data_IF_818817078135
#
_entry.id   IF_818817078135
#
_cell.length_a   1.000
_cell.length_b   1.000
_cell.length_c   1.000
_cell.angle_alpha   90.00
_cell.angle_beta   90.00
_cell.angle_gamma   90.00
#
_symmetry.space_group_name_H-M   'P 1'
#
loop_
_entity.id
_entity.type
_entity.pdbx_description
1 polymer ?
#
# COMPACT_ATOMS: atom_id res chain seq x y z
N UNK A 1 10.09 13.07 11.71
CA UNK A 1 9.23 12.27 11.65
C UNK A 1 9.85 10.70 11.99
N UNK A 2 9.64 10.10 13.23
CA UNK A 2 9.68 8.72 13.42
C UNK A 2 11.19 8.24 13.92
N UNK A 3 11.86 8.79 12.62
CA UNK A 3 13.66 8.53 12.58
C UNK A 3 14.09 8.51 14.05
N UNK A 4 13.63 9.35 14.95
CA UNK A 4 14.40 9.60 16.32
C UNK A 4 14.51 8.29 17.24
N UNK A 5 13.28 7.16 16.67
CA UNK A 5 12.52 6.25 17.89
C UNK A 5 13.50 5.43 17.48
N UNK A 6 14.82 5.00 18.13
CA UNK A 6 15.64 4.03 18.03
C UNK A 6 15.00 2.66 19.07
N UNK A 7 15.90 1.55 19.34
CA UNK A 7 15.35 0.12 19.73
C UNK A 7 15.16 1.06 21.46
N UNK A 8 16.65 1.37 22.07
CA UNK A 8 16.37 1.71 23.18
C UNK A 8 15.01 2.93 23.78
N UNK A 9 14.86 3.68 22.96
CA UNK A 9 13.58 4.59 23.36
C UNK A 9 12.43 3.72 22.89
N UNK A 10 12.40 3.20 22.15
CA UNK A 10 10.77 2.18 22.02
C UNK A 10 10.99 0.80 23.21
N UNK A 11 12.04 0.77 23.92
CA UNK A 11 11.83 -0.46 25.07
C UNK A 11 11.76 0.50 26.40
N UNK A 12 11.97 1.54 26.60
CA UNK A 12 11.59 2.81 27.44
C UNK A 12 9.94 3.34 27.60
N UNK A 13 9.86 3.32 26.18
CA UNK A 13 7.86 3.79 26.13
C UNK A 13 7.59 2.50 26.60
N UNK A 14 7.96 1.11 26.02
CA UNK A 14 7.07 0.04 26.07
C UNK A 14 6.92 -0.09 27.58
N UNK A 15 7.65 -0.65 28.60
CA UNK A 15 8.28 -0.34 29.90
C UNK A 15 7.62 0.97 30.65
N UNK A 16 7.46 1.97 29.82
CA UNK A 16 6.71 3.12 31.23
C UNK A 16 5.84 3.07 30.62
N UNK A 17 4.59 2.88 29.41
CA UNK A 17 3.35 2.58 29.39
C UNK A 17 2.79 1.32 29.64
N UNK A 18 3.56 0.32 30.15
CA UNK A 18 3.07 -1.28 30.56
C UNK A 18 2.69 -1.67 29.37
N UNK A 19 2.92 -1.60 28.28
CA UNK A 19 3.11 -2.09 26.96
C UNK A 19 4.21 -2.86 26.38
N UNK A 20 3.83 -4.01 24.92
CA UNK A 20 5.39 -4.69 24.97
C UNK A 20 5.84 -3.65 23.54
N UNK A 21 7.10 -3.88 23.44
CA UNK A 21 8.01 -3.31 22.32
C UNK A 21 7.07 -3.45 20.77
N UNK A 22 6.65 -4.72 20.68
CA UNK A 22 5.54 -5.19 19.56
C UNK A 22 4.74 -4.11 19.29
N UNK A 23 4.16 -3.79 20.73
CA UNK A 23 3.14 -2.85 19.97
C UNK A 23 2.80 -1.41 19.54
N UNK A 24 3.95 -1.08 20.65
CA UNK A 24 5.01 0.57 20.17
C UNK A 24 5.12 0.46 18.83
N UNK A 25 5.76 -0.89 18.18
CA UNK A 25 6.30 -1.14 16.86
C UNK A 25 4.85 -0.74 15.70
N UNK A 26 3.94 -1.51 16.41
CA UNK A 26 2.81 -1.53 15.18
C UNK A 26 1.91 -0.21 15.46
N UNK A 27 2.16 0.51 16.26
CA UNK A 27 1.70 1.73 16.56
C UNK A 27 2.32 3.19 15.83
N UNK A 28 3.88 2.87 15.57
CA UNK A 28 4.55 3.24 15.19
C UNK A 28 5.08 3.47 13.47
N UNK A 29 4.27 1.89 13.02
CA UNK A 29 3.79 1.84 11.33
C UNK A 29 2.82 2.49 11.41
N UNK A 30 1.29 2.57 12.07
CA UNK A 30 -0.09 2.81 11.59
C UNK A 30 0.56 4.28 11.53
N UNK A 31 0.69 5.15 12.52
CA UNK A 31 0.99 6.40 12.39
C UNK A 31 2.04 7.12 11.08
N UNK A 32 2.80 6.51 10.57
CA UNK A 32 3.82 6.46 9.67
C UNK A 32 3.04 5.99 8.35
N UNK A 33 2.07 5.50 8.28
CA UNK A 33 0.90 5.40 7.35
C UNK A 33 -0.13 6.17 6.84
N UNK A 34 -0.51 6.39 8.37
CA UNK A 34 -1.75 7.74 8.30
C UNK A 34 -0.72 9.28 7.71
N UNK A 35 0.19 9.67 8.58
CA UNK A 35 1.01 10.36 7.94
C UNK A 35 1.44 10.69 6.51
N UNK A 36 1.52 9.49 5.94
CA UNK A 36 2.35 9.32 3.95
C UNK A 36 0.95 9.57 3.73
N UNK A 37 -0.33 9.16 3.84
CA UNK A 37 -1.68 9.42 3.86
C UNK A 37 -1.85 10.81 4.08
N UNK A 38 -1.96 11.64 5.01
CA UNK A 38 -2.31 13.01 5.07
C UNK A 38 -1.05 13.85 4.25
N UNK A 39 0.02 13.23 3.96
CA UNK A 39 1.03 13.96 3.26
C UNK A 39 0.47 14.41 1.66
N UNK A 40 0.16 12.91 1.42
CA UNK A 40 -0.49 12.53 -0.07
C UNK A 40 -1.72 13.52 -0.39
N UNK A 41 -2.52 13.63 0.71
CA UNK A 41 -3.82 14.37 0.52
C UNK A 41 -3.87 15.84 0.66
N UNK A 42 -2.91 16.10 1.62
CA UNK A 42 -2.48 17.60 1.74
C UNK A 42 -1.33 18.26 1.08
N UNK A 43 -0.54 17.58 0.22
CA UNK A 43 0.26 17.85 -0.71
C UNK A 43 -0.09 17.84 -2.35
N UNK A 44 1.01 18.94 -3.14
CA UNK A 44 0.80 19.12 -4.66
C UNK A 44 -0.15 18.04 -4.89
N UNK A 45 -0.13 17.09 -4.97
CA UNK A 45 -1.08 16.06 -5.41
C UNK A 45 -2.49 15.92 -5.33
N UNK A 46 -2.66 16.14 -3.60
CA UNK A 46 -3.89 16.46 -3.01
C UNK A 46 -4.78 17.54 -3.55
N UNK A 47 -3.82 19.18 -3.64
CA UNK A 47 -3.81 20.56 -3.76
C UNK A 47 -4.96 20.26 -5.40
N UNK A 48 -3.63 19.35 -6.21
CA UNK A 48 -4.30 19.56 -7.45
C UNK A 48 -5.61 18.81 -7.67
N UNK A 49 -5.38 17.66 -7.47
CA UNK A 49 -6.57 16.31 -7.39
C UNK A 49 -8.17 17.54 -6.77
N UNK A 50 -8.18 18.64 -6.15
CA UNK A 50 -8.74 19.72 -5.31
C UNK A 50 -9.41 20.26 -6.26
N UNK A 51 -8.61 20.64 -6.60
CA UNK A 51 -8.05 22.25 -7.93
C UNK A 51 -8.89 21.76 -9.03
N UNK A 52 -8.73 20.04 -9.43
CA UNK A 52 -9.38 19.80 -10.56
C UNK A 52 -10.63 19.31 -10.13
N UNK A 53 -10.89 18.84 -9.51
CA UNK A 53 -12.65 18.86 -9.05
C UNK A 53 -13.10 20.53 -8.33
N UNK A 54 -13.02 21.21 -8.04
CA UNK A 54 -13.26 22.69 -7.48
C UNK A 54 -13.21 23.33 -9.29
N UNK A 55 -11.95 23.09 -9.89
CA UNK A 55 -11.85 23.58 -10.96
C UNK A 55 -12.99 23.13 -12.07
N UNK A 56 -13.61 21.76 -11.95
CA UNK A 56 -14.01 20.91 -12.92
C UNK A 56 -15.41 21.09 -12.40
N UNK A 57 -16.23 21.52 -11.63
CA UNK A 57 -17.17 22.02 -11.42
C UNK A 57 -17.73 23.14 -11.17
N UNK A 58 -17.67 24.18 -12.32
CA UNK A 58 -18.17 24.72 -13.02
C UNK A 58 -19.34 23.97 -13.96
N UNK A 59 -20.69 23.31 -13.28
CA UNK A 59 -21.53 22.48 -14.78
C UNK A 59 -21.63 23.02 -15.75
N UNK A 60 -20.90 23.03 -16.61
CA UNK A 60 -21.97 22.26 -18.04
C UNK A 60 -22.77 21.33 -18.27
N UNK A 61 -23.51 20.82 -17.88
CA UNK A 61 -24.59 21.39 -19.18
C UNK A 61 -24.23 20.52 -20.04
N UNK A 62 -24.57 18.93 -20.36
CA UNK A 62 -24.68 18.47 -21.28
C UNK A 62 -22.81 17.90 -21.84
N UNK A 63 -23.04 16.63 -22.07
CA UNK A 63 -22.19 16.12 -23.57
C UNK A 63 -21.10 15.49 -22.86
N UNK A 64 -20.78 13.76 -23.18
CA UNK A 64 -19.93 12.89 -24.34
C UNK A 64 -19.43 12.72 -22.87
N UNK A 65 -19.92 11.21 -22.07
CA UNK A 65 -19.16 10.30 -21.78
C UNK A 65 -18.54 9.72 -22.96
N UNK A 66 -17.03 9.38 -22.72
CA UNK A 66 -15.73 9.15 -23.54
C UNK A 66 -16.48 7.78 -23.45
N UNK A 67 -16.27 7.09 -25.03
CA UNK A 67 -17.19 6.00 -25.42
C UNK A 67 -16.06 4.61 -24.60
N UNK A 68 -17.17 4.00 -24.13
CA UNK A 68 -16.20 2.77 -23.10
C UNK A 68 -15.85 1.40 -24.67
N UNK A 69 -16.36 1.81 -25.86
CA UNK A 69 -15.43 1.20 -26.80
C UNK A 69 -14.26 1.47 -27.35
N UNK A 70 -13.80 2.38 -27.07
CA UNK A 70 -12.28 3.08 -27.51
C UNK A 70 -11.63 2.42 -26.34
N UNK A 71 -11.49 2.36 -24.91
CA UNK A 71 -10.78 1.98 -24.22
C UNK A 71 -11.13 0.53 -24.12
N UNK A 72 -12.00 -0.14 -24.48
CA UNK A 72 -11.52 -1.65 -24.71
C UNK A 72 -10.73 -2.07 -25.75
N UNK A 73 -10.58 -1.28 -27.01
CA UNK A 73 -9.55 -1.31 -28.12
C UNK A 73 -8.16 -1.11 -28.02
N UNK A 74 -8.30 0.15 -26.83
CA UNK A 74 -6.82 0.10 -26.18
C UNK A 74 -5.89 -0.85 -25.01
N UNK A 75 -6.88 -1.34 -24.41
CA UNK A 75 -6.61 -1.99 -23.33
C UNK A 75 -6.98 -3.32 -23.78
N UNK A 76 -7.27 -3.87 -24.89
CA UNK A 76 -7.54 -5.72 -25.11
C UNK A 76 -6.55 -6.06 -25.68
N UNK A 77 -5.85 -5.32 -26.31
CA UNK A 77 -4.57 -6.06 -27.62
C UNK A 77 -3.41 -6.03 -26.63
N UNK A 78 -2.69 -4.92 -25.76
CA UNK A 78 -1.17 -4.96 -25.31
C UNK A 78 -0.68 -5.08 -24.09
N UNK A 79 -0.41 -5.65 -23.74
CA UNK A 79 0.39 -6.00 -22.51
C UNK A 79 -0.44 -6.71 -21.52
N UNK A 80 -1.44 -7.26 -20.79
CA UNK A 80 -1.79 -8.00 -19.98
C UNK A 80 -2.14 -9.45 -19.97
N UNK A 81 -2.26 -10.11 -20.83
CA UNK A 81 -2.52 -11.25 -20.85
C UNK A 81 -1.24 -12.73 -20.68
N UNK A 82 0.29 -11.65 -20.68
CA UNK A 82 1.19 -12.77 -20.91
C UNK A 82 1.81 -13.37 -19.00
N UNK A 83 1.69 -12.71 -18.05
CA UNK A 83 2.37 -12.71 -17.12
C UNK A 83 1.33 -13.21 -15.57
N UNK A 84 0.14 -13.69 -15.80
CA UNK A 84 -0.95 -14.41 -14.79
C UNK A 84 -1.13 -16.04 -14.98
N UNK A 85 -0.12 -16.50 -16.53
CA UNK A 85 -0.53 -17.96 -16.55
C UNK A 85 0.69 -18.42 -15.86
N UNK A 86 2.27 -18.03 -15.77
CA UNK A 86 2.86 -18.81 -15.15
C UNK A 86 3.51 -18.49 -13.73
N UNK A 87 2.81 -17.55 -13.17
CA UNK A 87 2.59 -17.15 -11.50
C UNK A 87 2.25 -18.57 -10.66
N UNK A 88 1.33 -18.98 -11.48
CA UNK A 88 0.13 -20.07 -10.62
C UNK A 88 0.74 -21.54 -10.82
N UNK A 89 2.17 -21.67 -11.82
CA UNK A 89 2.75 -23.21 -11.76
C UNK A 89 4.02 -22.57 -10.69
N UNK A 90 4.73 -22.03 -10.53
CA UNK A 90 5.53 -22.31 -9.50
C UNK A 90 5.18 -22.14 -7.91
N UNK A 91 4.26 -23.16 -7.52
CA UNK A 91 4.77 -23.96 -6.44
C UNK A 91 4.80 -22.91 -4.73
N UNK A 92 3.61 -23.71 -4.08
CA UNK A 92 3.34 -23.38 -2.14
C UNK A 92 4.82 -22.87 -1.87
N UNK A 93 5.48 -21.79 -1.27
CA UNK A 93 6.47 -21.93 -0.36
C UNK A 93 5.43 -22.43 0.94
N UNK A 94 6.30 -23.63 1.26
CA UNK A 94 5.72 -24.71 2.49
C UNK A 94 5.61 -25.92 2.46
N UNK A 95 6.24 -26.39 1.88
CA UNK A 95 6.46 -28.23 2.57
C UNK A 95 8.02 -28.42 2.32
N UNK A 96 8.79 -28.19 2.58
CA UNK A 96 10.32 -28.65 2.35
C UNK A 96 10.91 -29.14 3.67
N UNK A 97 11.12 -29.65 4.65
CA UNK A 97 11.87 -29.99 6.00
C UNK A 97 11.10 -30.92 6.69
N UNK A 98 11.83 -31.85 7.38
CA UNK A 98 13.17 -32.54 6.99
C UNK A 98 13.09 -34.07 7.23
N UNK A 99 13.48 -34.72 6.65
CA UNK A 99 14.25 -36.27 6.98
C UNK A 99 14.57 -36.21 8.09
N UNK A 100 14.57 -37.79 9.25
CA UNK A 100 15.70 -38.11 10.25
C UNK A 100 16.82 -37.46 10.63
N UNK A 101 17.31 -37.73 11.35
CA UNK A 101 18.60 -37.45 12.34
C UNK A 101 18.21 -38.38 13.98
N UNK A 102 18.43 -39.65 13.76
CA UNK A 102 18.17 -40.32 14.78
C UNK A 102 19.29 -39.63 16.23
N UNK A 103 18.94 -40.28 17.24
CA UNK A 103 19.14 -40.28 18.86
C UNK A 103 19.99 -40.99 18.87
N UNK A 104 21.72 -41.28 19.36
CA UNK A 104 22.11 -42.00 19.54
C UNK A 104 23.16 -41.15 20.42
#
# INVERSE_FOLDING_TARGET
AVGLLNASRRKRIAAGSGTTVQDVNRLVKQYQDMARMMKKMGGKTGAAAMKAMLGGSGIPGGGGMPDLGALSRGLGSSGFGKGLGSSLANGLPGLGGKPDGKKK
#
